data_IF_961099728821
#
_entry.id   IF_961099728821
#
_cell.length_a   1.000
_cell.length_b   1.000
_cell.length_c   1.000
_cell.angle_alpha   90.00
_cell.angle_beta   90.00
_cell.angle_gamma   90.00
#
_symmetry.space_group_name_H-M   'P 1'
#
loop_
_entity.id
_entity.type
_entity.pdbx_description
1 polymer ?
#
# COMPACT_ATOMS: atom_id res chain seq x y z
N UNK A 1 -3.13 -14.29 12.27
CA UNK A 1 -4.36 -14.98 10.90
C UNK A 1 -4.02 -16.69 11.04
N UNK A 2 -5.19 -17.09 10.08
CA UNK A 2 -4.65 -18.87 9.93
C UNK A 2 -4.16 -18.97 8.92
N UNK A 3 -4.14 -17.82 7.98
CA UNK A 3 -3.85 -18.23 6.18
C UNK A 3 -1.71 -18.01 6.48
N UNK A 4 -1.46 -19.07 5.96
CA UNK A 4 -0.46 -19.24 5.70
C UNK A 4 0.15 -19.57 4.37
N UNK A 5 1.68 -18.88 4.00
CA UNK A 5 2.19 -19.70 2.69
C UNK A 5 3.76 -19.51 2.73
N UNK A 6 4.21 -19.92 1.62
CA UNK A 6 5.99 -20.37 1.59
C UNK A 6 5.89 -19.84 0.31
N UNK A 7 7.02 -18.47 0.49
CA UNK A 7 7.50 -18.08 -0.88
C UNK A 7 8.34 -19.17 -1.58
N UNK A 8 8.41 -19.55 -2.94
CA UNK A 8 9.02 -20.38 -3.67
C UNK A 8 9.67 -19.87 -4.76
N UNK A 9 10.55 -20.05 -5.49
CA UNK A 9 11.49 -19.39 -6.83
C UNK A 9 10.31 -19.92 -7.66
N UNK A 10 9.79 -18.94 -8.58
CA UNK A 10 8.73 -19.34 -9.60
C UNK A 10 9.49 -18.28 -11.02
N UNK A 11 10.24 -19.80 -11.83
CA UNK A 11 10.43 -19.18 -13.23
C UNK A 11 9.61 -18.14 -14.31
N UNK A 12 10.59 -17.15 -14.89
CA UNK A 12 9.38 -15.98 -15.37
C UNK A 12 9.15 -15.46 -14.51
N UNK A 13 9.50 -15.54 -13.05
CA UNK A 13 8.36 -14.35 -11.98
C UNK A 13 9.58 -13.80 -11.33
N UNK A 14 10.01 -14.52 -10.30
CA UNK A 14 10.84 -14.40 -9.19
C UNK A 14 11.43 -15.45 -8.94
N UNK A 15 12.91 -15.24 -9.11
CA UNK A 15 13.85 -16.40 -8.66
C UNK A 15 14.24 -16.55 -6.99
N UNK A 16 14.37 -15.39 -6.71
CA UNK A 16 14.48 -15.21 -5.37
C UNK A 16 13.71 -14.72 -4.59
N UNK A 17 12.74 -14.79 -4.04
CA UNK A 17 11.27 -13.94 -3.30
C UNK A 17 12.05 -13.81 -1.96
N UNK A 18 11.84 -12.64 -1.50
CA UNK A 18 11.73 -12.99 -0.03
C UNK A 18 11.37 -13.43 0.93
N UNK A 19 11.85 -14.10 1.87
CA UNK A 19 11.47 -14.87 2.70
C UNK A 19 11.53 -16.63 2.32
N UNK A 20 12.48 -16.66 0.96
CA UNK A 20 12.08 -18.03 0.13
C UNK A 20 12.58 -19.42 0.97
N UNK A 21 11.59 -20.53 1.17
CA UNK A 21 11.17 -21.49 1.90
C UNK A 21 10.64 -21.63 3.61
N UNK A 22 10.42 -20.32 3.69
CA UNK A 22 10.23 -19.82 5.23
C UNK A 22 8.47 -19.45 5.03
N UNK A 23 7.53 -20.01 6.17
CA UNK A 23 6.95 -20.01 6.56
C UNK A 23 6.43 -18.80 6.61
N UNK A 24 5.41 -18.35 5.65
CA UNK A 24 4.78 -16.70 6.05
C UNK A 24 3.37 -16.73 6.76
N UNK A 25 2.72 -15.75 7.43
CA UNK A 25 1.37 -15.57 7.29
C UNK A 25 1.21 -14.38 7.12
N UNK A 26 -0.27 -14.24 6.79
CA UNK A 26 -0.68 -13.25 5.80
C UNK A 26 -2.36 -12.78 5.93
N UNK A 27 -2.81 -12.22 5.32
CA UNK A 27 -3.84 -12.37 4.81
C UNK A 27 -4.22 -12.61 3.37
N UNK A 28 -5.27 -13.37 2.85
CA UNK A 28 -5.75 -13.80 1.59
C UNK A 28 -6.66 -12.62 0.94
N UNK A 29 -6.23 -12.35 0.15
CA UNK A 29 -6.76 -11.20 -0.58
C UNK A 29 -8.11 -12.00 -1.93
N UNK A 30 -7.75 -12.91 -2.19
CA UNK A 30 -8.30 -13.32 -3.37
C UNK A 30 -9.70 -13.14 -3.02
N UNK A 31 -10.14 -13.11 -2.38
CA UNK A 31 -12.22 -13.21 -1.86
C UNK A 31 -12.45 -11.68 -1.80
N UNK A 32 -11.53 -10.76 -1.36
CA UNK A 32 -11.75 -9.86 -1.05
C UNK A 32 -12.79 -9.19 -1.98
N UNK A 33 -13.89 -8.04 -1.71
CA UNK A 33 -14.34 -7.64 -2.51
C UNK A 33 -13.84 -6.26 -3.48
N UNK A 34 -13.85 -5.83 -4.84
CA UNK A 34 -13.23 -5.37 -5.08
C UNK A 34 -13.97 -3.37 -4.87
N UNK A 35 -12.82 -2.86 -4.34
CA UNK A 35 -13.02 -1.54 -4.30
C UNK A 35 -12.28 -0.30 -5.00
N UNK A 36 -13.22 0.23 -5.47
CA UNK A 36 -12.63 1.59 -6.17
C UNK A 36 -11.70 2.84 -5.53
N UNK A 37 -11.39 2.31 -4.43
CA UNK A 37 -10.61 3.23 -3.81
C UNK A 37 -9.16 2.27 -3.51
N UNK A 38 -8.24 3.50 -2.65
CA UNK A 38 -6.88 3.00 -1.61
C UNK A 38 -7.29 2.86 -0.56
N UNK A 39 -7.19 1.06 -0.51
CA UNK A 39 -7.77 0.94 0.92
C UNK A 39 -6.59 0.76 1.51
N UNK A 40 -5.98 1.61 2.64
CA UNK A 40 -4.68 1.70 3.44
C UNK A 40 -4.50 0.59 4.70
N UNK A 41 -6.48 0.20 5.04
CA UNK A 41 -6.24 -0.44 5.92
C UNK A 41 -5.48 -1.58 6.46
N UNK A 42 -4.53 -2.49 5.15
CA UNK A 42 -4.14 -3.52 5.15
C UNK A 42 -2.54 -2.84 5.34
N UNK A 43 -1.86 -2.09 5.28
CA UNK A 43 -0.77 -1.35 5.13
C UNK A 43 -0.67 -1.02 6.80
N UNK A 44 -1.94 -0.11 7.50
CA UNK A 44 -2.10 0.53 8.58
C UNK A 44 -1.86 -1.19 9.46
N UNK A 45 -2.87 -1.79 9.28
CA UNK A 45 -2.79 -3.60 9.69
C UNK A 45 -1.34 -4.26 9.75
N UNK A 46 -1.41 -4.03 8.41
CA UNK A 46 0.87 -5.02 8.72
C UNK A 46 1.47 -4.10 9.25
N UNK A 47 1.21 -2.49 9.45
CA UNK A 47 3.02 -1.67 10.22
C UNK A 47 2.66 -2.27 11.66
N UNK A 48 0.99 -2.37 11.99
CA UNK A 48 0.89 -2.69 13.26
C UNK A 48 1.22 -4.07 14.27
N UNK A 49 1.18 -5.04 13.21
CA UNK A 49 1.44 -6.16 13.77
C UNK A 49 2.97 -6.77 13.34
N UNK A 50 3.75 -6.20 12.87
CA UNK A 50 5.46 -6.25 12.67
C UNK A 50 5.40 -5.73 13.55
N UNK A 51 7.28 -6.55 14.41
CA UNK A 51 7.45 -6.47 15.60
C UNK A 51 8.89 -5.68 15.27
N UNK A 52 9.67 -5.41 13.65
CA UNK A 52 10.62 -4.61 13.16
C UNK A 52 9.95 -3.56 12.72
N UNK A 53 9.79 -2.16 13.28
CA UNK A 53 8.60 -1.41 12.71
C UNK A 53 9.73 -0.91 12.21
N UNK A 54 11.25 -0.16 12.14
CA UNK A 54 12.41 -0.09 11.77
C UNK A 54 12.52 -0.33 10.23
N UNK A 55 12.60 -1.75 9.61
CA UNK A 55 12.74 -2.83 9.05
C UNK A 55 11.44 -2.63 8.14
N UNK A 56 10.17 -2.38 8.54
CA UNK A 56 8.98 -2.67 7.81
C UNK A 56 8.82 -1.34 6.26
N UNK A 57 9.65 -0.19 6.27
CA UNK A 57 9.62 0.35 5.31
C UNK A 57 10.88 -0.09 4.31
N UNK A 58 11.62 -1.16 4.79
CA UNK A 58 12.66 -1.33 3.55
C UNK A 58 13.86 -0.64 3.51
N UNK A 59 14.94 -0.82 2.84
CA UNK A 59 15.82 0.38 2.89
C UNK A 59 15.54 1.02 1.26
N UNK A 60 16.75 2.19 1.36
CA UNK A 60 16.61 3.08 0.65
C UNK A 60 15.61 3.92 0.11
N UNK A 61 14.44 4.38 0.79
CA UNK A 61 13.19 4.85 1.16
C UNK A 61 12.71 4.56 -0.02
N UNK A 62 12.39 3.36 -0.53
CA UNK A 62 11.77 2.45 -1.29
C UNK A 62 10.34 2.34 -1.57
N UNK A 63 9.47 2.44 -0.28
CA UNK A 63 8.05 2.50 0.24
C UNK A 63 7.64 4.22 0.00
N UNK A 64 8.59 5.31 0.60
CA UNK A 64 8.39 6.32 -0.19
C UNK A 64 8.39 7.00 -1.73
N UNK A 65 9.20 6.17 -2.55
CA UNK A 65 9.33 6.27 -3.60
C UNK A 65 7.86 5.33 -4.30
N UNK A 66 7.15 3.81 -3.92
CA UNK A 66 5.86 3.58 -4.08
C UNK A 66 4.87 4.52 -4.09
N UNK A 67 4.75 4.99 -2.92
CA UNK A 67 3.46 6.17 -2.43
C UNK A 67 3.74 7.55 -3.05
N UNK A 68 5.01 7.56 -3.34
CA UNK A 68 4.75 9.16 -4.34
C UNK A 68 5.35 9.81 -3.68
N UNK A 69 4.99 10.35 -2.31
CA UNK A 69 4.98 11.33 -0.88
C UNK A 69 5.92 10.53 0.26
N UNK A 70 6.84 11.09 1.28
CA UNK A 70 6.89 10.99 2.52
C UNK A 70 6.41 10.81 3.74
N UNK A 71 4.94 11.84 3.16
CA UNK A 71 4.45 12.37 4.24
C UNK A 71 3.50 10.37 4.87
N UNK A 72 2.91 9.54 4.10
CA UNK A 72 2.47 8.79 4.31
C UNK A 72 3.31 7.77 5.41
N UNK A 73 4.12 7.28 5.09
CA UNK A 73 4.96 6.73 6.48
C UNK A 73 5.34 7.47 7.53
N UNK A 74 5.44 8.77 7.47
CA UNK A 74 5.52 9.26 9.21
C UNK A 74 3.46 9.38 9.75
N UNK A 75 2.88 9.22 8.69
CA UNK A 75 1.30 9.08 9.37
C UNK A 75 0.99 7.93 9.71
N UNK A 76 1.71 6.45 9.02
CA UNK A 76 1.86 5.54 9.96
C UNK A 76 2.16 5.09 11.07
N UNK A 77 3.50 6.02 11.14
CA UNK A 77 4.51 6.42 12.37
C UNK A 77 3.61 6.85 13.38
N UNK A 78 2.87 7.52 13.46
CA UNK A 78 2.34 8.65 14.33
C UNK A 78 0.48 7.77 14.31
N UNK A 79 0.69 6.63 13.67
CA UNK A 79 -0.89 5.63 13.86
C UNK A 79 -1.71 6.17 13.34
N UNK A 80 -2.28 7.22 11.93
CA UNK A 80 -3.13 8.22 12.08
C UNK A 80 -3.56 6.75 11.84
N UNK A 81 -5.51 7.06 11.69
CA UNK A 81 -6.46 6.03 10.81
C UNK A 81 -6.33 6.30 9.59
N UNK A 82 -6.77 5.44 8.70
CA UNK A 82 -6.72 5.15 7.17
C UNK A 82 -7.68 6.76 6.91
N UNK A 83 -9.16 7.03 7.56
CA UNK A 83 -9.77 8.50 7.08
C UNK A 83 -9.01 9.28 7.52
N UNK A 84 -8.37 9.87 8.40
CA UNK A 84 -7.14 10.87 9.04
C UNK A 84 -6.36 11.28 8.09
N UNK A 85 -6.00 9.93 7.43
CA UNK A 85 -4.61 10.30 6.08
C UNK A 85 -5.03 10.46 4.78
N UNK A 86 -6.56 9.78 4.32
CA UNK A 86 -7.20 10.35 2.96
C UNK A 86 -7.74 11.55 3.14
N UNK A 87 -8.18 12.22 4.33
CA UNK A 87 -8.82 13.94 4.88
C UNK A 87 -7.13 14.73 4.34
N UNK A 88 -6.22 14.26 4.81
CA UNK A 88 -4.94 14.85 4.01
C UNK A 88 -5.01 15.41 2.78
N UNK A 89 -5.10 14.35 1.86
CA UNK A 89 -5.10 14.57 0.61
C UNK A 89 -6.15 14.85 -0.24
N UNK A 90 -7.37 15.53 0.29
CA UNK A 90 -8.46 15.79 0.09
C UNK A 90 -8.23 17.15 -1.21
N UNK A 91 -7.69 17.74 -0.67
CA UNK A 91 -7.23 19.54 -0.99
C UNK A 91 -6.43 19.19 -2.47
N UNK A 92 -5.37 18.44 -2.20
CA UNK A 92 -4.82 18.83 -3.37
C UNK A 92 -5.14 17.65 -4.36
N UNK A 93 -6.10 16.33 -4.39
CA UNK A 93 -6.92 15.87 -5.11
C UNK A 93 -8.03 16.75 -5.98
N UNK A 94 -8.59 17.45 -5.41
CA UNK A 94 -9.60 18.08 -5.97
C UNK A 94 -8.59 19.27 -6.81
N UNK A 95 -7.43 19.71 -6.65
CA UNK A 95 -7.26 20.59 -7.23
C UNK A 95 -6.52 19.73 -8.64
N UNK A 96 -6.10 18.66 -7.88
CA UNK A 96 -5.40 17.75 -9.22
C UNK A 96 -6.53 17.72 -10.25
N UNK A 97 -7.79 17.24 -9.77
CA UNK A 97 -8.91 16.92 -10.62
C UNK A 97 -9.46 17.89 -11.53
N UNK A 98 -9.76 19.40 -10.98
CA UNK A 98 -9.84 20.33 -11.69
C UNK A 98 -8.99 20.63 -12.93
N UNK A 99 -7.76 20.57 -12.31
CA UNK A 99 -6.27 20.53 -13.51
C UNK A 99 -6.59 19.47 -14.75
N UNK A 100 -7.01 18.20 -14.58
CA UNK A 100 -6.99 16.93 -14.92
C UNK A 100 -7.68 17.12 -16.35
N UNK A 101 -9.10 17.84 -15.98
CA UNK A 101 -9.99 17.98 -16.90
C UNK A 101 -10.00 18.76 -18.08
N UNK A 102 -8.91 19.57 -18.41
CA UNK A 102 -8.41 20.31 -19.03
C UNK A 102 -7.60 19.67 -20.16
N UNK A 103 -7.27 18.55 -19.76
CA UNK A 103 -6.21 17.67 -20.84
C UNK A 103 -6.73 15.90 -21.17
N UNK A 104 -8.38 15.42 -20.65
CA UNK A 104 -8.84 14.74 -20.95
C UNK A 104 -9.25 14.64 -23.08
N UNK A 105 -8.42 13.44 -23.36
CA UNK A 105 -9.04 13.27 -24.45
C UNK A 105 -9.94 12.39 -24.67
N UNK A 106 -10.79 11.59 -23.21
CA UNK A 106 -11.91 11.16 -23.47
C UNK A 106 -13.03 11.52 -22.17
N UNK A 107 -14.19 10.80 -22.06
CA UNK A 107 -14.95 11.65 -20.94
C UNK A 107 -14.43 10.77 -19.81
N UNK A 108 -14.77 11.24 -18.49
CA UNK A 108 -14.14 11.05 -16.80
C UNK A 108 -15.15 10.21 -16.95
N UNK A 109 -14.71 9.11 -15.98
CA UNK A 109 -15.27 7.60 -15.58
C UNK A 109 -15.71 8.41 -13.89
N UNK A 110 -15.62 9.91 -13.06
CA UNK A 110 -15.67 10.13 -12.45
C UNK A 110 -16.99 11.44 -12.56
#
# INVERSE_FOLDING_TARGET
>A
TTFSFTPVSIDGMSKDPMHMNKKCYGYDLRNVAYKKEVDLSYVIKMYEVTNDKAGYFGKNNFFDKLAGTTTLKQQLIEKKSAVDIKLTWQKDLLVYKAMRKKYLLYTDFE
#
